data_IF_830020877087
#
_entry.id   IF_830020877087
#
_cell.length_a   1.000
_cell.length_b   1.000
_cell.length_c   1.000
_cell.angle_alpha   90.00
_cell.angle_beta   90.00
_cell.angle_gamma   90.00
#
_symmetry.space_group_name_H-M   'P 1'
#
loop_
_entity.id
_entity.type
_entity.pdbx_description
1 polymer ?
#
# COMPACT_ATOMS: atom_id res chain seq x y z
N UNK A 1 9.25 19.43 -12.84
CA UNK A 1 8.24 18.81 -11.65
C UNK A 1 8.82 18.27 -10.74
N UNK A 2 9.29 18.93 -9.73
CA UNK A 2 10.62 18.70 -8.91
C UNK A 2 9.93 17.88 -7.86
N UNK A 3 10.38 16.44 -7.93
CA UNK A 3 9.58 15.14 -7.31
C UNK A 3 9.97 15.41 -6.02
N UNK A 4 9.25 15.24 -5.23
CA UNK A 4 8.66 15.29 -3.57
C UNK A 4 9.23 13.94 -2.73
N UNK A 5 10.45 14.10 -2.12
CA UNK A 5 10.79 12.72 -1.39
C UNK A 5 9.57 12.47 -0.54
N UNK A 6 9.42 11.12 -0.99
CA UNK A 6 8.82 10.22 -0.40
C UNK A 6 8.40 9.92 0.93
N UNK A 7 9.63 10.22 1.90
CA UNK A 7 9.83 10.03 3.75
C UNK A 7 8.87 11.16 4.09
N UNK A 8 8.54 12.50 3.34
CA UNK A 8 7.98 13.96 3.70
C UNK A 8 7.08 13.55 3.64
N UNK A 9 6.73 13.08 2.19
CA UNK A 9 4.63 12.71 2.11
C UNK A 9 4.55 11.84 3.36
N UNK A 10 5.11 10.85 3.55
CA UNK A 10 4.80 9.69 4.39
C UNK A 10 5.06 10.51 5.99
N UNK A 11 5.75 11.33 6.08
CA UNK A 11 5.95 11.69 7.61
C UNK A 11 4.60 12.44 8.03
N UNK A 12 4.02 13.24 6.79
CA UNK A 12 3.16 14.27 6.63
C UNK A 12 1.75 13.37 6.87
N UNK A 13 1.51 12.42 6.01
CA UNK A 13 0.69 11.79 6.18
C UNK A 13 0.53 11.22 7.43
N UNK A 14 1.63 10.38 8.02
CA UNK A 14 1.60 9.92 8.97
C UNK A 14 1.22 10.77 10.69
N UNK A 15 1.64 11.44 10.47
CA UNK A 15 1.20 13.25 11.34
C UNK A 15 -0.11 13.26 11.24
N UNK A 16 -0.75 13.16 10.11
CA UNK A 16 -2.46 13.18 9.80
C UNK A 16 -3.25 11.99 10.55
N UNK A 17 -2.33 11.35 9.99
CA UNK A 17 -3.34 9.73 11.10
C UNK A 17 -2.82 9.74 12.59
N UNK A 18 -2.25 9.91 13.00
CA UNK A 18 -1.84 10.28 14.53
C UNK A 18 -2.88 11.20 15.23
N UNK A 19 -3.08 12.12 14.50
CA UNK A 19 -4.15 13.51 14.88
C UNK A 19 -5.24 12.63 14.89
N UNK A 20 -5.85 12.30 13.93
CA UNK A 20 -7.05 12.07 14.03
C UNK A 20 -8.00 10.63 15.25
N UNK A 21 -8.87 11.04 15.56
CA UNK A 21 -9.09 10.08 16.81
C UNK A 21 -9.56 8.74 16.40
N UNK A 22 -8.66 8.04 17.46
CA UNK A 22 -9.05 6.59 17.64
C UNK A 22 -10.37 6.06 17.51
N UNK A 23 -10.96 5.22 16.57
CA UNK A 23 -12.26 5.28 16.59
C UNK A 23 -12.17 3.94 17.69
N UNK A 24 -13.33 4.22 18.65
CA UNK A 24 -14.13 3.56 19.48
C UNK A 24 -15.25 2.90 19.03
N UNK A 25 -15.15 1.75 18.23
CA UNK A 25 -16.24 0.78 17.64
C UNK A 25 -15.83 0.59 16.39
N UNK A 26 -16.67 -0.39 15.56
CA UNK A 26 -16.19 -0.98 14.20
C UNK A 26 -16.86 -0.19 13.00
N UNK A 27 -16.57 1.24 13.78
CA UNK A 27 -17.68 2.07 12.47
C UNK A 27 -16.73 3.22 12.11
N UNK A 28 -16.00 3.49 12.48
CA UNK A 28 -14.50 4.92 12.27
C UNK A 28 -13.12 4.26 12.10
N UNK A 29 -13.24 5.01 10.73
CA UNK A 29 -11.74 4.66 9.77
C UNK A 29 -11.61 5.95 8.76
N UNK A 30 -10.58 7.02 9.86
CA UNK A 30 -9.98 7.78 8.67
C UNK A 30 -8.98 6.92 7.98
N UNK A 31 -9.32 7.33 6.46
CA UNK A 31 -7.81 6.95 5.64
C UNK A 31 -7.43 8.02 5.26
N UNK A 32 -6.00 8.69 4.84
CA UNK A 32 -5.27 10.01 4.72
C UNK A 32 -4.48 9.62 3.55
N UNK A 33 -5.01 10.34 2.77
CA UNK A 33 -4.02 10.35 1.50
C UNK A 33 -3.52 11.77 0.94
N UNK A 34 -2.57 12.48 0.78
CA UNK A 34 -1.99 13.76 0.27
C UNK A 34 -1.57 13.36 -1.32
N UNK A 35 -2.48 14.21 -1.94
CA UNK A 35 -2.53 14.46 -3.20
C UNK A 35 -1.36 15.03 -4.04
N UNK A 36 -0.32 14.16 -4.99
CA UNK A 36 0.74 14.78 -5.31
C UNK A 36 0.74 15.92 -6.39
N UNK A 37 0.01 15.37 -6.88
CA UNK A 37 -0.70 16.60 -8.27
C UNK A 37 -0.97 17.89 -7.43
N UNK A 38 -1.07 18.43 -5.91
CA UNK A 38 -1.94 19.41 -5.33
C UNK A 38 -0.73 19.90 -4.48
N UNK A 39 0.55 19.36 -4.76
CA UNK A 39 1.70 19.81 -3.95
C UNK A 39 2.24 20.80 -4.58
N UNK A 40 2.68 21.86 -4.08
CA UNK A 40 3.80 23.25 -4.86
C UNK A 40 4.53 23.84 -3.71
N UNK A 41 5.47 24.59 -4.00
CA UNK A 41 6.34 25.14 -3.35
C UNK A 41 6.10 26.75 -2.59
N UNK A 42 5.55 26.96 -1.29
CA UNK A 42 5.72 28.30 -0.94
C UNK A 42 6.96 29.22 -0.85
N UNK A 43 6.08 30.41 -1.95
CA UNK A 43 6.93 31.46 -2.29
C UNK A 43 7.97 31.00 -3.07
N UNK A 44 8.85 32.20 -3.52
CA UNK A 44 9.76 31.76 -4.67
C UNK A 44 11.16 31.29 -4.44
N UNK A 45 10.84 29.99 -5.32
CA UNK A 45 11.73 29.14 -5.08
C UNK A 45 11.47 28.08 -4.08
N UNK A 46 11.10 28.23 -3.23
CA UNK A 46 10.57 27.67 -1.78
C UNK A 46 11.38 26.97 -0.54
N UNK A 47 12.61 27.96 -0.76
CA UNK A 47 13.86 27.39 0.07
C UNK A 47 13.06 28.55 1.49
N UNK A 48 13.40 27.54 2.58
CA UNK A 48 12.70 27.97 3.72
C UNK A 48 14.55 28.58 4.24
N UNK A 49 15.98 27.86 4.38
CA UNK A 49 16.97 28.34 4.77
C UNK A 49 18.16 26.99 4.68
N UNK A 50 19.26 27.10 4.86
CA UNK A 50 20.49 26.38 4.45
C UNK A 50 20.58 26.41 6.03
N UNK A 51 20.61 24.98 6.59
CA UNK A 51 21.71 24.63 7.52
C UNK A 51 23.20 24.60 7.52
N UNK A 52 23.98 25.23 8.30
CA UNK A 52 25.51 24.37 8.04
C UNK A 52 25.64 23.03 9.06
N UNK A 53 25.99 21.97 8.42
CA UNK A 53 25.94 20.87 9.09
C UNK A 53 27.65 19.90 8.82
N UNK A 54 28.00 19.73 9.53
CA UNK A 54 29.55 18.87 9.23
C UNK A 54 29.48 18.17 8.55
N UNK A 55 28.30 17.40 7.45
CA UNK A 55 28.13 16.44 6.63
C UNK A 55 27.82 17.24 5.40
N UNK A 56 27.64 18.61 5.20
CA UNK A 56 27.09 19.33 4.30
C UNK A 56 26.27 20.36 4.09
N UNK A 57 25.53 21.31 3.13
CA UNK A 57 24.31 22.68 3.83
C UNK A 57 23.13 21.42 3.04
N UNK A 58 22.09 21.45 4.42
CA UNK A 58 20.95 21.02 4.41
C UNK A 58 20.42 22.02 3.91
N UNK A 59 18.98 22.05 2.69
CA UNK A 59 18.19 22.52 2.27
C UNK A 59 17.02 22.17 2.68
N UNK A 60 16.35 23.43 3.37
CA UNK A 60 14.89 23.35 3.41
C UNK A 60 14.18 23.84 2.65
N UNK A 61 12.60 23.42 2.12
CA UNK A 61 11.72 23.60 1.48
C UNK A 61 10.72 23.70 1.88
N UNK A 62 9.72 24.62 2.13
CA UNK A 62 8.10 24.58 2.46
C UNK A 62 7.40 24.48 1.03
N UNK A 63 6.35 23.22 1.34
CA UNK A 63 5.40 23.17 0.42
C UNK A 63 4.18 23.41 1.18
N UNK A 64 3.42 23.36 0.06
CA UNK A 64 1.64 23.37 0.28
C UNK A 64 1.64 22.33 -0.31
N UNK A 65 -0.17 21.93 0.59
CA UNK A 65 -0.72 20.68 -0.31
C UNK A 65 -1.87 20.30 0.22
N UNK A 66 -2.60 19.69 0.04
CA UNK A 66 -3.82 19.47 0.22
C UNK A 66 -4.05 17.52 0.38
N UNK A 67 -4.31 17.83 1.72
CA UNK A 67 -4.39 15.64 1.95
C UNK A 67 -6.11 15.44 1.94
N UNK A 68 -6.49 14.31 1.81
CA UNK A 68 -7.77 13.92 1.70
C UNK A 68 -8.20 13.14 2.87
N UNK A 69 -8.47 12.60 3.79
CA UNK A 69 -9.12 11.88 4.50
C UNK A 69 -10.24 11.71 3.89
N UNK A 70 -10.12 10.08 3.87
CA UNK A 70 -11.59 9.06 3.72
C UNK A 70 -12.29 8.80 5.12
N UNK A 71 -13.19 9.25 5.59
CA UNK A 71 -13.96 9.13 6.70
C UNK A 71 -15.36 8.21 6.22
N UNK A 72 -15.13 6.66 6.41
CA UNK A 72 -15.73 5.32 6.45
C UNK A 72 -16.67 5.27 7.45
N UNK A 73 -17.95 4.55 7.22
CA UNK A 73 -18.82 4.28 8.32
C UNK A 73 -19.94 3.01 7.93
N UNK A 74 -20.96 2.71 8.85
CA UNK A 74 -21.85 1.83 8.43
C UNK A 74 -23.40 2.35 8.29
N UNK A 75 -22.96 3.71 8.91
CA UNK A 75 -24.54 4.76 8.41
C UNK A 75 -24.09 6.14 8.36
N UNK A 76 -24.80 6.72 7.58
CA UNK A 76 -24.89 8.22 7.43
C UNK A 76 -24.59 9.20 8.98
N UNK A 77 -25.53 8.47 9.51
CA UNK A 77 -25.47 9.38 11.31
C UNK A 77 -24.09 9.04 11.82
N UNK A 78 -23.51 7.72 11.75
CA UNK A 78 -22.21 7.65 12.59
C UNK A 78 -20.95 8.01 11.14
N UNK A 79 -20.74 8.26 10.13
CA UNK A 79 -20.34 9.36 9.34
C UNK A 79 -20.14 10.46 9.06
N UNK A 80 -21.41 11.41 9.98
CA UNK A 80 -21.49 12.57 10.23
C UNK A 80 -21.02 12.51 11.33
N UNK A 81 -20.94 12.18 12.13
CA UNK A 81 -20.24 12.11 13.57
C UNK A 81 -19.41 12.38 13.68
N UNK A 82 -18.36 10.86 12.54
CA UNK A 82 -17.51 10.74 12.82
C UNK A 82 -16.19 11.73 11.36
N UNK A 83 -16.74 12.51 11.01
CA UNK A 83 -16.71 13.28 9.95
C UNK A 83 -16.19 14.81 11.29
N UNK A 84 -17.18 15.21 12.11
CA UNK A 84 -17.39 15.91 12.62
C UNK A 84 -16.29 16.07 13.54
N UNK A 85 -16.33 14.48 14.23
CA UNK A 85 -15.05 14.30 15.49
C UNK A 85 -13.29 14.44 14.56
N UNK A 86 -12.97 14.17 12.96
CA UNK A 86 -11.86 14.33 12.67
C UNK A 86 -11.59 15.61 12.47
N UNK A 87 -12.68 16.52 11.97
CA UNK A 87 -12.45 17.98 11.79
C UNK A 87 -12.20 18.46 13.26
N UNK A 88 -12.94 17.95 14.55
CA UNK A 88 -12.66 18.96 15.31
C UNK A 88 -10.75 18.47 16.24
N UNK A 89 -10.52 17.21 15.98
CA UNK A 89 -9.53 16.71 16.42
C UNK A 89 -7.90 17.39 15.53
N UNK A 90 -8.43 18.28 14.00
CA UNK A 90 -7.47 18.59 13.40
C UNK A 90 -7.52 19.85 13.76
N UNK A 91 -8.21 20.83 14.49
CA UNK A 91 -8.68 22.05 15.16
C UNK A 91 -8.41 22.33 16.32
N UNK A 92 -8.21 21.02 17.15
CA UNK A 92 -7.86 21.17 18.50
C UNK A 92 -6.29 21.06 18.42
N UNK A 93 -5.69 20.45 17.45
CA UNK A 93 -4.16 20.42 17.68
C UNK A 93 -3.47 21.11 17.82
N UNK A 94 -2.29 21.00 18.87
CA UNK A 94 -1.38 22.39 19.32
C UNK A 94 -0.69 22.33 17.83
N UNK A 95 -0.51 23.89 17.58
CA UNK A 95 -0.24 24.02 16.72
C UNK A 95 1.49 24.17 16.84
N UNK A 96 2.41 24.29 18.24
CA UNK A 96 3.67 24.49 18.23
C UNK A 96 3.95 22.76 18.36
N UNK A 97 3.24 22.30 18.52
CA UNK A 97 3.81 20.47 18.99
C UNK A 97 4.03 20.15 17.21
N UNK A 98 2.95 20.36 16.25
CA UNK A 98 3.00 20.11 14.87
C UNK A 98 4.20 21.03 14.16
N UNK A 99 4.57 22.27 14.60
CA UNK A 99 5.68 22.88 14.06
C UNK A 99 7.23 21.83 14.28
N UNK A 100 7.18 21.67 15.64
CA UNK A 100 7.92 20.98 15.91
C UNK A 100 8.28 19.62 15.05
N UNK A 101 7.14 19.18 14.74
CA UNK A 101 7.46 17.95 13.60
C UNK A 101 7.24 18.42 12.02
N UNK A 102 7.64 19.75 11.95
CA UNK A 102 7.75 19.52 10.42
C UNK A 102 6.68 20.22 9.88
N UNK A 103 5.48 20.51 10.31
CA UNK A 103 3.92 21.02 9.68
C UNK A 103 3.46 22.28 10.28
N UNK A 104 3.56 23.30 9.26
CA UNK A 104 3.54 24.51 9.76
C UNK A 104 1.90 25.03 10.09
N UNK A 105 1.03 24.78 8.62
CA UNK A 105 -0.10 24.86 8.60
C UNK A 105 -1.00 23.66 8.74
N UNK A 106 -2.30 23.11 8.88
CA UNK A 106 -3.04 21.94 9.17
C UNK A 106 -4.53 22.84 9.59
N UNK A 107 -5.42 22.70 8.19
CA UNK A 107 -6.27 23.16 8.29
C UNK A 107 -7.82 22.37 7.41
N UNK A 108 -9.01 22.27 8.55
CA UNK A 108 -10.36 21.17 7.08
C UNK A 108 -10.16 22.74 6.00
N UNK A 109 -10.30 21.92 5.13
CA UNK A 109 -10.90 22.47 3.66
C UNK A 109 -12.31 22.08 3.21
N UNK A 110 -12.88 21.17 1.88
CA UNK A 110 -13.99 20.73 1.78
C UNK A 110 -14.53 19.29 2.51
N UNK A 111 -15.96 19.29 2.73
CA UNK A 111 -16.23 18.32 3.09
C UNK A 111 -16.55 17.59 1.49
N UNK A 112 -16.68 16.65 1.16
CA UNK A 112 -16.86 15.91 0.35
C UNK A 112 -18.65 15.35 0.34
N UNK A 113 -19.35 14.83 -0.78
CA UNK A 113 -20.43 13.99 -0.64
C UNK A 113 -20.28 12.85 -0.13
N UNK A 114 -21.76 12.25 0.43
CA UNK A 114 -21.71 11.08 0.89
C UNK A 114 -21.97 10.15 -0.21
N UNK A 115 -21.42 9.29 -0.01
CA UNK A 115 -20.73 7.91 -0.89
C UNK A 115 -21.26 6.67 -0.60
N UNK A 116 -22.09 6.21 -1.02
CA UNK A 116 -22.76 4.75 -0.25
C UNK A 116 -21.76 3.63 -1.42
N UNK A 117 -21.14 2.89 -0.52
CA UNK A 117 -20.45 2.24 -1.21
C UNK A 117 -21.29 0.18 -0.84
N UNK A 118 -21.49 -0.13 -1.37
CA UNK A 118 -22.27 -1.68 -1.75
C UNK A 118 -23.67 -1.35 -1.95
N UNK A 119 -24.70 -2.07 -2.04
CA UNK A 119 -25.76 -2.44 -2.47
C UNK A 119 -26.89 -2.93 -1.86
N UNK A 120 -26.42 -3.97 -1.27
CA UNK A 120 -26.82 -4.81 0.07
C UNK A 120 -26.40 -5.14 0.84
N UNK A 121 -27.42 -4.99 2.52
CA UNK A 121 -26.98 -5.27 3.51
C UNK A 121 -26.52 -6.82 3.75
N UNK A 122 -25.71 -7.06 4.52
CA UNK A 122 -25.18 -6.23 5.90
C UNK A 122 -23.81 -5.55 5.50
N UNK A 123 -23.25 -5.18 4.19
CA UNK A 123 -22.27 -4.67 3.56
C UNK A 123 -21.84 -3.21 3.23
N UNK A 124 -23.11 -2.55 3.77
CA UNK A 124 -23.33 -1.24 2.98
C UNK A 124 -22.14 -0.30 3.82
N UNK A 125 -21.31 0.17 3.23
CA UNK A 125 -20.22 1.36 3.78
C UNK A 125 -21.09 2.69 3.08
N UNK A 126 -21.07 3.26 4.39
CA UNK A 126 -21.17 5.08 3.42
C UNK A 126 -19.01 5.60 3.87
N UNK A 127 -19.27 6.25 2.69
CA UNK A 127 -17.64 7.60 2.85
C UNK A 127 -17.96 8.89 2.16
N UNK A 128 -16.63 9.49 2.78
CA UNK A 128 -17.06 10.92 2.69
C UNK A 128 -15.54 11.37 3.13
N UNK A 129 -15.46 11.86 1.83
CA UNK A 129 -13.81 13.29 1.88
C UNK A 129 -13.85 13.91 2.84
N UNK A 130 -12.94 14.12 3.42
CA UNK A 130 -12.68 15.36 3.97
C UNK A 130 -11.25 16.03 3.96
N UNK A 131 -11.28 17.07 2.95
CA UNK A 131 -9.75 17.59 2.62
C UNK A 131 -9.39 18.71 3.42
N UNK A 132 -8.08 18.62 3.84
CA UNK A 132 -7.13 18.91 4.50
C UNK A 132 -6.22 19.69 4.14
N UNK A 133 -5.66 21.07 4.03
CA UNK A 133 -4.64 22.01 3.84
C UNK A 133 -3.95 22.56 4.61
N UNK A 134 -2.42 21.77 4.23
CA UNK A 134 -1.06 21.87 4.84
C UNK A 134 -0.43 22.26 4.42
N UNK A 135 0.61 22.91 5.57
CA UNK A 135 1.83 23.51 4.67
C UNK A 135 2.93 22.75 5.38
N UNK A 136 4.09 22.20 5.26
CA UNK A 136 4.69 21.28 5.79
C UNK A 136 6.56 21.38 5.10
N UNK A 137 7.60 21.42 5.99
CA UNK A 137 9.04 21.45 5.40
C UNK A 137 9.40 19.82 4.96
N UNK A 138 10.15 20.14 3.83
CA UNK A 138 10.65 19.49 3.48
C UNK A 138 12.14 19.93 4.03
N UNK A 139 13.14 18.72 4.23
CA UNK A 139 15.04 18.91 4.70
C UNK A 139 15.08 18.06 3.26
N UNK A 140 16.37 18.49 2.52
CA UNK A 140 16.56 17.84 1.33
C UNK A 140 18.28 17.61 1.80
N UNK A 141 18.96 16.23 2.49
CA UNK A 141 20.32 16.01 2.62
C UNK A 141 21.14 16.07 1.58
N UNK A 142 22.29 16.62 1.95
CA UNK A 142 22.96 16.80 0.47
C UNK A 142 23.64 15.63 -0.17
N UNK A 143 23.70 14.66 0.59
CA UNK A 143 23.51 13.43 -0.17
C UNK A 143 22.42 12.91 -1.42
N UNK A 144 21.42 13.82 -1.03
CA UNK A 144 19.95 13.36 -1.93
C UNK A 144 20.52 14.87 -2.96
N UNK A 145 21.25 15.98 -2.71
CA UNK A 145 21.42 16.65 -3.94
C UNK A 145 21.93 16.35 -5.08
N UNK A 146 22.55 15.24 -5.17
CA UNK A 146 23.48 14.80 -5.86
C UNK A 146 22.85 13.66 -6.83
N UNK A 147 21.72 13.43 -6.13
CA UNK A 147 20.73 11.96 -7.07
C UNK A 147 19.89 12.27 -7.73
N UNK A 148 19.49 11.64 -8.95
CA UNK A 148 18.26 11.63 -9.65
C UNK A 148 16.88 11.02 -8.16
N UNK A 149 16.33 12.15 -8.14
CA UNK A 149 15.29 11.98 -7.29
C UNK A 149 14.39 10.74 -7.62
N UNK A 150 14.71 9.85 -7.47
CA UNK A 150 14.18 8.42 -7.79
C UNK A 150 12.88 8.19 -7.26
N UNK A 151 12.20 8.66 -6.34
CA UNK A 151 10.78 8.32 -5.36
C UNK A 151 10.31 9.48 -5.07
N UNK A 152 8.88 9.41 -5.52
CA UNK A 152 7.65 9.82 -4.36
C UNK A 152 7.16 8.20 -4.24
N UNK A 153 7.10 7.64 -3.27
CA UNK A 153 5.97 6.57 -2.60
C UNK A 153 4.87 7.75 -2.17
N UNK A 154 3.99 7.28 -3.00
CA UNK A 154 2.77 7.79 -2.67
C UNK A 154 2.70 6.56 -1.34
N UNK A 155 2.77 7.14 -0.42
CA UNK A 155 2.17 6.44 1.10
C UNK A 155 0.22 6.81 1.02
N UNK A 156 0.31 6.06 0.71
CA UNK A 156 -1.11 5.98 1.00
C UNK A 156 -1.68 5.15 2.54
N UNK A 157 -1.26 5.59 3.68
CA UNK A 157 -1.68 4.60 4.76
C UNK A 157 -3.10 4.04 4.66
N UNK A 158 -2.85 3.21 4.26
CA UNK A 158 -4.27 2.28 4.07
C UNK A 158 -3.91 1.80 5.20
N UNK A 159 -4.74 2.21 6.80
CA UNK A 159 -5.71 1.09 7.27
C UNK A 159 -6.82 0.51 6.63
N UNK A 160 -6.71 -0.25 5.70
CA UNK A 160 -8.39 -1.08 5.63
C UNK A 160 -8.65 -1.24 6.97
N UNK A 161 -10.32 -0.96 6.74
CA UNK A 161 -10.98 -1.80 8.53
C UNK A 161 -10.30 -2.27 9.25
N UNK A 162 -8.80 -1.91 9.80
CA UNK A 162 -8.19 -2.97 10.34
C UNK A 162 -8.35 -2.69 12.07
N UNK A 163 -8.79 -1.40 12.18
CA UNK A 163 -9.37 -0.82 13.73
C UNK A 163 -9.94 -2.11 13.91
N UNK A 164 -10.98 -3.15 13.78
CA UNK A 164 -11.84 -4.47 14.12
C UNK A 164 -11.04 -5.17 14.11
N UNK A 165 -9.83 -5.42 12.99
CA UNK A 165 -9.11 -6.49 12.49
C UNK A 165 -7.95 -6.74 13.59
N UNK A 166 -7.55 -7.93 14.32
CA UNK A 166 -6.35 -7.92 14.67
C UNK A 166 -4.89 -8.12 14.09
N UNK A 167 -3.73 -7.38 14.21
CA UNK A 167 -2.83 -7.38 13.33
C UNK A 167 -1.90 -8.83 13.88
N UNK A 168 -2.09 -9.66 12.73
CA UNK A 168 -1.13 -10.95 13.20
C UNK A 168 0.65 -10.72 12.40
N UNK A 169 0.68 -10.34 11.22
CA UNK A 169 1.78 -9.67 10.62
C UNK A 169 1.95 -8.47 10.19
N UNK A 170 3.05 -8.19 10.93
CA UNK A 170 3.47 -6.81 10.37
C UNK A 170 5.43 -7.00 10.54
N UNK A 171 5.54 -6.65 8.84
CA UNK A 171 6.98 -6.76 8.85
C UNK A 171 7.15 -5.38 7.90
N UNK A 172 8.55 -4.84 9.09
CA UNK A 172 8.65 -3.81 8.04
C UNK A 172 9.87 -4.45 6.98
N UNK A 173 9.72 -4.33 5.51
CA UNK A 173 10.76 -5.24 4.68
C UNK A 173 11.82 -4.21 4.42
N UNK A 174 11.89 -3.00 5.01
CA UNK A 174 13.21 -1.91 5.12
C UNK A 174 13.89 -2.42 5.72
N UNK A 175 14.17 -3.34 6.82
CA UNK A 175 14.87 -3.91 7.36
C UNK A 175 15.37 -5.36 7.21
N UNK A 176 16.27 -5.66 7.18
CA UNK A 176 16.96 -7.11 6.53
C UNK A 176 16.02 -8.14 7.57
N UNK A 177 14.65 -8.64 6.89
CA UNK A 177 13.73 -9.29 7.48
C UNK A 177 13.67 -10.82 6.75
N UNK A 178 14.44 -11.09 5.53
CA UNK A 178 14.47 -12.16 5.15
C UNK A 178 14.53 -13.60 5.58
N UNK A 179 14.98 -13.58 6.43
CA UNK A 179 15.04 -14.71 7.97
C UNK A 179 13.64 -15.37 8.14
N UNK A 180 12.90 -14.29 8.11
CA UNK A 180 11.17 -14.68 8.64
C UNK A 180 10.77 -15.48 7.53
N UNK A 181 11.16 -15.53 5.65
CA UNK A 181 10.89 -16.36 4.71
C UNK A 181 11.51 -16.97 3.95
N UNK A 182 10.35 -17.80 3.52
CA UNK A 182 10.78 -18.92 2.53
C UNK A 182 10.86 -18.64 1.08
N UNK A 183 11.80 -18.72 0.52
CA UNK A 183 11.58 -18.84 -1.60
C UNK A 183 11.17 -19.74 -2.00
N UNK A 184 9.88 -19.30 -2.73
CA UNK A 184 9.57 -20.78 -3.56
C UNK A 184 9.69 -20.39 -5.14
N UNK A 185 10.50 -21.10 -5.68
CA UNK A 185 10.51 -20.59 -7.51
C UNK A 185 9.79 -21.99 -7.87
N UNK A 186 8.52 -21.56 -8.87
CA UNK A 186 7.56 -22.34 -9.56
C UNK A 186 8.16 -23.58 -10.35
N UNK A 187 8.03 -24.58 -10.19
CA UNK A 187 8.77 -25.49 -11.18
C UNK A 187 8.77 -25.24 -12.92
N UNK A 188 7.66 -24.73 -13.20
CA UNK A 188 7.44 -24.11 -14.30
C UNK A 188 8.03 -22.78 -14.55
N UNK A 189 8.55 -22.12 -13.68
CA UNK A 189 9.47 -21.04 -13.89
C UNK A 189 10.64 -21.16 -14.38
N UNK A 190 11.23 -21.47 -15.79
CA UNK A 190 12.38 -22.26 -16.07
C UNK A 190 13.36 -20.94 -16.32
N UNK A 191 12.75 -20.09 -16.66
CA UNK A 191 13.52 -18.94 -17.23
C UNK A 191 13.77 -18.21 -16.02
N UNK A 192 15.49 -17.85 -16.14
CA UNK A 192 16.37 -16.97 -15.62
C UNK A 192 16.33 -17.73 -13.56
N UNK A 193 15.67 -18.82 -13.75
CA UNK A 193 15.80 -19.83 -12.43
C UNK A 193 17.39 -19.59 -11.87
N UNK A 194 17.83 -20.04 -10.54
CA UNK A 194 17.25 -19.41 -9.62
C UNK A 194 16.69 -18.10 -8.82
N UNK A 195 15.46 -17.41 -8.70
CA UNK A 195 15.65 -16.20 -7.81
C UNK A 195 16.03 -15.38 -7.43
N UNK A 196 16.29 -14.24 -7.19
CA UNK A 196 17.42 -13.26 -6.44
C UNK A 196 16.74 -12.52 -5.63
N UNK A 197 16.10 -12.91 -4.20
CA UNK A 197 15.63 -12.07 -3.38
C UNK A 197 16.62 -11.90 -2.05
N UNK A 198 16.60 -10.51 -2.41
CA UNK A 198 17.71 -9.79 -1.19
C UNK A 198 17.37 -8.59 -0.85
N UNK A 199 18.28 -8.34 0.57
CA UNK A 199 17.83 -6.92 1.39
C UNK A 199 18.64 -5.99 0.70
N UNK A 200 18.55 -4.95 -0.02
CA UNK A 200 18.72 -3.82 -0.51
C UNK A 200 19.52 -2.67 0.78
N UNK A 201 20.27 -2.81 1.82
CA UNK A 201 20.66 -1.91 2.81
C UNK A 201 21.06 -0.47 2.56
N UNK A 202 21.40 -0.19 1.29
CA UNK A 202 21.26 1.32 0.82
C UNK A 202 19.99 1.88 0.58
N UNK A 203 19.25 1.59 0.32
CA UNK A 203 17.76 1.47 -0.29
C UNK A 203 17.04 1.67 0.79
N UNK A 204 17.61 0.41 1.89
CA UNK A 204 16.35 -0.04 2.81
C UNK A 204 15.25 -0.94 2.21
N UNK A 205 15.08 -1.92 1.57
CA UNK A 205 14.38 -2.53 0.72
C UNK A 205 14.28 -3.79 1.01
N UNK A 206 13.61 -4.74 0.18
CA UNK A 206 14.03 -6.28 0.03
C UNK A 206 13.35 -6.20 -1.34
N UNK A 207 14.03 -6.77 -2.21
CA UNK A 207 14.23 -7.11 -3.53
C UNK A 207 14.18 -7.89 -4.01
N UNK A 208 13.76 -8.32 -5.36
CA UNK A 208 13.64 -9.30 -6.31
C UNK A 208 14.19 -8.69 -7.31
N UNK A 209 15.62 -9.65 -7.63
CA UNK A 209 16.73 -8.80 -9.19
C UNK A 209 16.25 -9.94 -10.21
N UNK A 210 15.93 -10.97 -10.39
CA UNK A 210 15.94 -12.32 -11.01
C UNK A 210 14.34 -12.08 -12.06
N UNK A 211 15.01 -11.81 -13.30
CA UNK A 211 13.66 -12.09 -13.88
C UNK A 211 13.23 -13.62 -14.22
N UNK A 212 12.54 -14.03 -13.35
CA UNK A 212 11.84 -15.39 -13.26
C UNK A 212 10.33 -15.87 -13.58
N UNK A 213 10.26 -16.47 -14.52
CA UNK A 213 9.15 -16.85 -15.39
C UNK A 213 8.89 -17.72 -16.29
N UNK A 214 7.95 -18.63 -16.06
CA UNK A 214 7.87 -19.63 -16.88
C UNK A 214 6.10 -18.89 -18.26
N UNK A 215 5.54 -20.14 -18.64
CA UNK A 215 4.98 -19.80 -20.01
C UNK A 215 4.72 -17.98 -20.86
N UNK A 216 4.13 -17.59 -20.90
CA UNK A 216 4.45 -16.60 -21.61
C UNK A 216 3.64 -15.30 -20.79
N UNK A 217 3.75 -13.52 -21.42
CA UNK A 217 3.30 -12.70 -20.54
C UNK A 217 1.93 -12.39 -21.00
N UNK A 218 1.01 -12.66 -21.58
CA UNK A 218 -0.22 -12.76 -21.52
C UNK A 218 -0.96 -12.12 -20.47
N UNK A 219 -2.59 -11.57 -20.22
CA UNK A 219 -3.13 -11.37 -18.95
C UNK A 219 -4.16 -12.74 -18.15
N UNK A 220 -3.44 -13.57 -18.73
CA UNK A 220 -3.98 -14.70 -18.27
C UNK A 220 -3.52 -15.10 -17.23
N UNK A 221 -4.22 -16.32 -16.09
CA UNK A 221 -3.88 -16.71 -14.93
C UNK A 221 -2.50 -17.07 -14.76
N UNK A 222 -1.88 -17.90 -15.91
CA UNK A 222 -0.99 -18.54 -15.71
C UNK A 222 0.61 -17.58 -16.06
N UNK A 223 0.92 -17.87 -13.90
CA UNK A 223 2.27 -16.81 -13.84
C UNK A 223 2.94 -17.60 -13.05
N UNK A 224 3.91 -18.60 -13.52
CA UNK A 224 4.56 -19.45 -12.77
C UNK A 224 5.79 -18.15 -12.22
N UNK A 225 6.26 -17.95 -11.40
CA UNK A 225 7.05 -17.02 -11.08
C UNK A 225 7.78 -17.48 -9.85
N UNK A 226 8.18 -16.34 -8.92
CA UNK A 226 8.96 -16.58 -7.44
C UNK A 226 7.82 -16.02 -6.22
N UNK A 227 8.31 -16.60 -5.21
CA UNK A 227 7.14 -15.79 -4.21
C UNK A 227 7.95 -16.16 -3.16
N UNK A 228 7.65 -15.15 -1.98
CA UNK A 228 8.44 -15.16 -0.71
C UNK A 228 7.66 -15.24 0.24
N UNK A 229 7.36 -16.12 0.57
CA UNK A 229 6.42 -16.58 2.28
C UNK A 229 6.85 -16.50 3.29
N UNK A 230 6.06 -16.19 4.02
CA UNK A 230 6.47 -15.94 5.69
C UNK A 230 6.17 -17.42 6.81
N UNK A 231 7.49 -17.90 6.71
CA UNK A 231 7.40 -19.30 7.65
C UNK A 231 8.38 -18.85 8.69
N UNK A 232 7.84 -18.05 9.53
CA UNK A 232 8.61 -17.49 11.05
C UNK A 232 7.38 -18.43 12.37
N UNK A 233 6.36 -18.91 11.66
CA UNK A 233 5.85 -19.86 12.63
C UNK A 233 4.45 -18.82 12.94
N UNK A 234 4.33 -18.06 12.32
CA UNK A 234 2.66 -17.17 12.10
C UNK A 234 1.97 -18.28 11.91
N UNK A 235 0.93 -17.99 12.31
CA UNK A 235 -0.47 -18.89 12.24
C UNK A 235 -0.73 -18.47 10.63
N UNK A 236 -1.49 -19.48 9.99
CA UNK A 236 -2.28 -18.99 9.06
C UNK A 236 -3.83 -18.45 9.34
N UNK A 237 -4.06 -17.86 7.96
CA UNK A 237 -4.98 -17.03 7.82
C UNK A 237 -5.76 -17.47 6.84
N UNK A 238 -7.48 -17.55 7.06
CA UNK A 238 -8.38 -17.78 6.55
C UNK A 238 -9.04 -17.17 5.83
N UNK A 239 -9.54 -15.76 6.70
CA UNK A 239 -9.64 -14.60 6.08
C UNK A 239 -9.01 -13.95 7.24
N UNK A 240 -8.86 -12.73 6.23
CA UNK A 240 -7.70 -11.87 6.25
C UNK A 240 -7.85 -10.24 5.17
N UNK A 241 -7.31 -9.36 6.14
CA UNK A 241 -6.96 -7.92 5.30
C UNK A 241 -5.62 -8.21 4.68
N UNK A 242 -4.97 -8.34 3.79
CA UNK A 242 -3.52 -8.22 3.88
C UNK A 242 -3.00 -7.10 2.92
N UNK A 243 -2.16 -6.35 3.94
CA UNK A 243 -1.39 -5.07 2.69
C UNK A 243 0.14 -5.09 2.80
N UNK A 244 0.26 -4.43 1.50
CA UNK A 244 1.80 -4.54 0.88
C UNK A 244 2.10 -3.45 0.23
N UNK A 245 3.23 -2.84 0.78
CA UNK A 245 3.59 -1.29 -0.12
C UNK A 245 4.91 -2.19 -0.59
N UNK A 246 4.57 -1.38 -1.86
CA UNK A 246 5.45 -2.14 -2.84
C UNK A 246 5.64 -1.21 -4.28
N UNK A 247 7.03 -1.33 -4.68
CA UNK A 247 7.23 -0.28 -6.06
C UNK A 247 8.09 -1.46 -7.09
N UNK A 248 7.52 -0.84 -8.51
CA UNK A 248 8.44 -1.93 -9.58
C UNK A 248 9.65 -0.82 -10.52
N UNK A 249 10.46 -1.10 -10.56
CA UNK A 249 11.29 -0.47 -11.57
C UNK A 249 10.80 -1.30 -13.08
N UNK A 250 10.86 -2.49 -12.97
CA UNK A 250 10.32 -3.71 -14.31
C UNK A 250 9.01 -3.35 -14.82
N UNK A 251 8.81 -3.65 -15.64
CA UNK A 251 7.82 -3.75 -16.58
C UNK A 251 6.64 -4.77 -16.10
N UNK A 252 7.07 -6.09 -15.61
CA UNK A 252 6.47 -7.10 -15.56
C UNK A 252 5.56 -6.94 -13.74
N UNK A 253 5.27 -8.49 -13.66
CA UNK A 253 4.04 -7.95 -12.29
C UNK A 253 4.87 -8.51 -11.11
N UNK A 254 4.19 -7.75 -10.06
CA UNK A 254 4.65 -8.17 -8.85
C UNK A 254 3.21 -8.16 -8.02
N UNK A 255 3.00 -8.48 -6.59
CA UNK A 255 1.94 -8.59 -5.66
C UNK A 255 1.94 -9.12 -4.66
N UNK A 256 1.07 -9.77 -4.30
CA UNK A 256 0.76 -10.46 -3.07
C UNK A 256 0.27 -11.80 -2.92
N UNK A 257 0.69 -13.14 -1.96
CA UNK A 257 0.09 -14.33 -1.85
C UNK A 257 -0.61 -14.38 -0.76
N UNK A 258 -1.59 -14.72 -0.85
CA UNK A 258 -2.74 -15.72 0.68
C UNK A 258 -3.25 -16.80 0.26
N UNK A 259 -3.69 -17.34 1.72
CA UNK A 259 -3.95 -18.94 1.85
C UNK A 259 -2.88 -19.83 1.12
N UNK A 260 -1.31 -19.36 1.28
CA UNK A 260 -0.65 -20.31 0.69
C UNK A 260 -0.43 -21.50 1.70
N UNK A 261 -0.78 -22.39 0.85
CA UNK A 261 -0.55 -23.81 1.75
C UNK A 261 0.75 -24.36 1.39
N UNK A 262 1.11 -24.82 -0.09
CA UNK A 262 2.08 -25.09 -0.84
C UNK A 262 2.37 -24.53 -2.25
N UNK A 263 3.39 -24.84 -2.77
CA UNK A 263 4.00 -23.83 -3.96
C UNK A 263 2.61 -24.72 -5.46
N UNK A 264 1.76 -25.75 -4.97
CA UNK A 264 0.73 -26.24 -6.04
C UNK A 264 -0.65 -25.56 -5.96
N UNK A 265 -0.96 -24.91 -4.27
CA UNK A 265 -2.26 -24.37 -3.63
C UNK A 265 -2.29 -23.26 -3.24
N UNK A 266 -2.43 -21.91 -3.37
CA UNK A 266 -2.45 -20.84 -3.22
C UNK A 266 -3.35 -19.71 -3.82
N UNK A 267 -3.88 -18.88 -3.45
CA UNK A 267 -3.79 -17.49 -4.37
C UNK A 267 -3.04 -16.09 -4.79
N UNK A 268 -3.50 -15.41 -5.75
CA UNK A 268 -2.28 -14.44 -5.35
C UNK A 268 -3.15 -13.14 -5.83
N UNK A 269 -2.49 -12.15 -5.69
CA UNK A 269 -3.25 -10.46 -6.25
C UNK A 269 -1.92 -10.24 -7.33
N UNK A 270 -1.56 -10.12 -8.33
CA UNK A 270 -0.98 -9.22 -9.37
C UNK A 270 -1.60 -7.95 -10.00
N UNK A 271 -0.33 -7.45 -10.34
CA UNK A 271 -0.17 -5.97 -10.84
C UNK A 271 0.71 -5.88 -12.38
N UNK A 272 0.40 -5.49 -13.46
CA UNK A 272 1.53 -5.51 -14.34
C UNK A 272 1.57 -4.18 -15.05
N UNK A 273 2.73 -3.63 -15.70
CA UNK A 273 2.93 -2.59 -16.77
C UNK A 273 3.02 -2.73 -17.79
N UNK A 274 3.32 -4.46 -18.37
CA UNK A 274 3.46 -4.86 -19.78
C UNK A 274 3.53 -6.15 -19.74
N UNK A 275 1.95 -6.85 -19.98
CA UNK A 275 0.92 -5.75 -20.36
C UNK A 275 0.04 -5.30 -19.14
N UNK A 276 -0.63 -4.62 -19.69
CA UNK A 276 -1.40 -4.07 -18.45
C UNK A 276 -2.20 -4.76 -18.27
N UNK A 277 -2.08 -5.14 -16.83
CA UNK A 277 -3.63 -5.69 -15.93
C UNK A 277 -3.21 -5.41 -14.39
N UNK A 278 -4.55 -5.93 -13.93
CA UNK A 278 -4.49 -6.59 -12.49
C UNK A 278 -5.33 -7.68 -12.33
N UNK A 279 -5.32 -8.94 -11.86
CA UNK A 279 -5.87 -9.95 -11.64
C UNK A 279 -5.81 -10.20 -9.99
N UNK A 280 -6.81 -11.02 -9.60
CA UNK A 280 -6.80 -12.16 -8.51
C UNK A 280 -6.94 -13.46 -9.52
N UNK A 281 -5.98 -14.69 -9.24
CA UNK A 281 -6.19 -15.69 -9.44
C UNK A 281 -5.65 -17.23 -8.53
N UNK A 282 -5.89 -17.46 -8.49
CA UNK A 282 -5.44 -19.28 -7.83
C UNK A 282 -4.55 -20.53 -8.35
N UNK A 283 -3.92 -21.44 -8.02
CA UNK A 283 -3.27 -22.29 -8.24
C UNK A 283 -3.55 -23.47 -7.67
N UNK A 284 -4.52 -24.64 -7.93
CA UNK A 284 -4.55 -25.61 -7.04
C UNK A 284 -4.51 -26.87 -7.91
N UNK A 285 -3.73 -27.45 -6.99
CA UNK A 285 -3.46 -28.88 -7.47
C UNK A 285 -2.00 -28.78 -8.81
N UNK A 286 -1.12 -27.64 -9.07
CA UNK A 286 -0.52 -27.36 -9.85
C UNK A 286 -1.12 -26.51 -10.74
N UNK A 287 -2.56 -26.25 -10.75
CA UNK A 287 -2.84 -25.73 -12.17
C UNK A 287 -3.71 -24.15 -12.29
N UNK A 288 -2.92 -23.34 -12.90
CA UNK A 288 -3.34 -21.91 -12.16
C UNK A 288 -4.49 -22.05 -13.43
N UNK A 289 -5.96 -20.98 -12.52
CA UNK A 289 -7.52 -20.71 -13.20
C UNK A 289 -7.76 -19.48 -12.33
N UNK A 290 -8.19 -18.46 -13.46
CA UNK A 290 -8.88 -17.58 -13.07
C UNK A 290 -10.23 -17.79 -12.12
N UNK A 291 -10.68 -16.74 -11.32
CA UNK A 291 -11.77 -17.05 -9.96
C UNK A 291 -12.92 -16.99 -11.22
N UNK A 292 -13.18 -15.49 -11.57
CA UNK A 292 -14.21 -15.37 -12.50
C UNK A 292 -14.10 -14.01 -13.47
N UNK A 293 -14.50 -13.59 -14.40
CA UNK A 293 -14.70 -12.54 -15.17
C UNK A 293 -14.12 -11.03 -14.62
N UNK A 294 -14.54 -11.09 -13.15
CA UNK A 294 -14.12 -9.93 -12.34
C UNK A 294 -13.03 -9.83 -11.74
N UNK A 295 -12.53 -10.67 -12.05
CA UNK A 295 -11.07 -11.28 -10.75
C UNK A 295 -10.09 -9.92 -12.21
N UNK A 296 -10.16 -10.36 -13.40
CA UNK A 296 -9.31 -9.33 -13.94
C UNK A 296 -9.59 -8.13 -15.00
N UNK A 297 -8.42 -7.27 -14.22
CA UNK A 297 -9.05 -6.15 -14.82
C UNK A 297 -7.36 -5.48 -16.13
N UNK A 298 -7.94 -5.32 -17.13
CA UNK A 298 -7.26 -5.05 -18.11
C UNK A 298 -6.92 -3.62 -18.49
N UNK A 299 -7.54 -2.89 -18.05
CA UNK A 299 -7.58 -1.31 -17.79
C UNK A 299 -6.50 -0.88 -17.18
N UNK A 300 -6.73 -1.78 -16.21
CA UNK A 300 -5.36 -1.20 -15.06
C UNK A 300 -3.75 -1.46 -15.70
N UNK A 301 -3.16 -0.34 -15.40
CA UNK A 301 -1.53 -0.05 -16.10
C UNK A 301 -1.02 0.30 -14.70
N UNK A 302 -0.24 -0.78 -14.73
CA UNK A 302 1.29 -0.05 -13.26
C UNK A 302 2.21 0.69 -13.66
N UNK A 303 1.92 1.52 -13.03
CA UNK A 303 2.89 2.78 -13.70
C UNK A 303 4.58 2.46 -12.94
N UNK A 304 5.30 2.70 -13.80
CA UNK A 304 6.69 1.83 -13.00
C UNK A 304 7.48 3.13 -12.09
N UNK A 305 8.35 2.75 -11.33
CA UNK A 305 9.41 3.72 -10.18
C UNK A 305 8.12 4.55 -9.62
N UNK A 306 6.14 3.45 -9.50
CA UNK A 306 5.98 4.45 -8.00
C UNK A 306 5.33 3.36 -7.36
N UNK A 307 5.25 4.11 -6.27
CA UNK A 307 5.08 3.41 -4.84
C UNK A 307 3.41 3.20 -4.73
N UNK A 308 3.46 1.72 -4.75
CA UNK A 308 2.03 1.50 -4.68
C UNK A 308 1.37 0.78 -3.20
N UNK A 309 0.36 1.22 -2.10
CA UNK A 309 -0.06 0.06 -1.75
C UNK A 309 -1.26 -0.33 -1.91
N UNK A 310 -0.87 -2.09 -2.22
CA UNK A 310 -1.91 -3.22 -2.30
C UNK A 310 -2.59 -3.42 -1.15
N UNK A 311 -4.18 -3.43 -1.07
CA UNK A 311 -5.02 -3.87 0.08
C UNK A 311 -5.58 -5.06 -0.36
N UNK A 312 -5.56 -6.35 -0.33
CA UNK A 312 -6.18 -7.45 -0.52
C UNK A 312 -7.16 -7.62 0.92
N UNK A 313 -8.22 -7.66 0.82
CA UNK A 313 -9.66 -7.98 1.43
C UNK A 313 -9.88 -9.50 1.01
N UNK A 314 -9.86 -10.47 1.72
CA UNK A 314 -9.75 -12.34 1.64
C UNK A 314 -11.21 -12.75 3.13
N UNK A 315 -12.03 -11.74 2.98
CA UNK A 315 -12.97 -12.45 3.69
C UNK A 315 -13.94 -13.59 3.48
N UNK A 316 -13.75 -14.47 4.28
CA UNK A 316 -14.75 -15.64 3.27
C UNK A 316 -14.26 -16.35 1.76
N UNK A 317 -15.43 -16.52 0.92
CA UNK A 317 -15.01 -17.00 -0.55
C UNK A 317 -14.88 -15.15 -1.28
N UNK A 318 -15.32 -14.11 -0.96
CA UNK A 318 -14.83 -12.85 -1.52
C UNK A 318 -13.81 -12.44 -1.41
N UNK A 319 -13.16 -12.18 -2.56
CA UNK A 319 -11.77 -11.20 -2.74
C UNK A 319 -11.94 -9.90 -3.21
N UNK A 320 -11.72 -9.20 -2.64
CA UNK A 320 -11.75 -7.80 -2.66
C UNK A 320 -9.79 -6.97 -3.25
N UNK A 321 -9.08 -6.60 -4.16
CA UNK A 321 -8.06 -6.08 -4.01
C UNK A 321 -8.29 -4.41 -4.48
N UNK A 322 -7.10 -3.75 -3.89
CA UNK A 322 -7.60 -2.30 -4.11
C UNK A 322 -5.94 -1.85 -4.43
N UNK A 323 -5.97 -0.78 -5.18
CA UNK A 323 -4.46 0.03 -5.28
C UNK A 323 -4.87 1.26 -5.30
N UNK A 324 -4.08 1.56 -4.08
CA UNK A 324 -4.77 2.86 -3.08
C UNK A 324 -5.81 2.65 -2.05
N UNK A 325 -6.89 3.52 -2.75
CA UNK A 325 -8.29 3.40 -2.17
C UNK A 325 -9.32 2.83 -3.52
N UNK A 326 -8.75 2.43 -4.39
CA UNK A 326 -9.55 1.90 -5.44
C UNK A 326 -9.61 0.49 -5.36
N UNK A 327 -10.41 0.07 -5.85
CA UNK A 327 -11.17 -1.16 -6.22
C UNK A 327 -10.65 -1.31 -7.39
N UNK A 328 -9.64 -2.51 -7.56
CA UNK A 328 -9.09 -2.91 -9.00
C UNK A 328 -9.77 -4.01 -9.53
N UNK A 329 -9.76 -5.28 -8.43
CA UNK A 329 -10.51 -6.08 -8.93
C UNK A 329 -11.30 -7.01 -7.84
N UNK A 330 -12.10 -7.63 -8.27
CA UNK A 330 -12.97 -9.00 -7.28
C UNK A 330 -13.24 -10.10 -7.66
N UNK A 331 -13.30 -11.23 -6.97
CA UNK A 331 -13.79 -12.60 -7.27
C UNK A 331 -14.11 -13.20 -6.31
N UNK A 332 -14.82 -14.32 -6.37
CA UNK A 332 -15.15 -15.12 -5.34
C UNK A 332 -14.86 -16.58 -5.79
N UNK A 333 -14.28 -17.34 -4.83
CA UNK A 333 -13.61 -18.38 -4.92
C UNK A 333 -13.80 -19.45 -3.56
N UNK A 334 -13.83 -20.90 -3.71
CA UNK A 334 -13.41 -21.51 -2.12
C UNK A 334 -13.14 -22.48 -2.09
N UNK A 335 -12.03 -22.86 -3.19
CA UNK A 335 -11.16 -24.03 -3.50
C UNK A 335 -10.33 -24.09 -2.06
N UNK A 336 -9.59 -22.95 -1.83
CA UNK A 336 -9.00 -23.28 -0.87
C UNK A 336 -9.24 -22.31 0.66
N UNK A 337 -10.42 -22.80 1.13
CA UNK A 337 -10.62 -21.93 2.85
C UNK A 337 -9.80 -22.41 3.27
N UNK A 338 -8.60 -23.30 3.77
CA UNK A 338 -8.27 -23.49 4.78
C UNK A 338 -7.56 -22.31 5.10
N UNK A 339 -6.81 -22.38 6.51
CA UNK A 339 -5.90 -21.19 6.85
C UNK A 339 -4.84 -21.30 5.83
N UNK A 340 -4.21 -20.29 5.99
CA UNK A 340 -2.86 -20.42 5.01
C UNK A 340 -1.90 -19.35 5.08
N UNK A 341 -0.71 -19.31 4.78
CA UNK A 341 0.62 -18.31 4.99
C UNK A 341 -0.07 -17.38 4.08
N UNK A 342 0.86 -16.02 4.24
CA UNK A 342 0.97 -14.90 3.07
C UNK A 342 2.05 -14.52 2.46
N UNK A 343 2.79 -13.78 1.53
CA UNK A 343 3.51 -13.32 0.69
C UNK A 343 3.77 -12.73 -0.26
N UNK A 344 4.98 -12.44 -0.83
CA UNK A 344 4.68 -11.61 -1.89
C UNK A 344 5.41 -12.23 -3.19
N UNK A 345 4.82 -11.82 -4.22
CA UNK A 345 5.11 -12.76 -5.44
C UNK A 345 5.80 -11.62 -6.64
N UNK A 346 6.60 -12.43 -7.47
CA UNK A 346 7.37 -11.56 -8.94
C UNK A 346 7.09 -12.78 -9.71
N UNK A 347 6.49 -12.22 -10.94
CA UNK A 347 6.35 -12.92 -12.32
C UNK A 347 7.45 -11.65 -13.44
N UNK A 348 8.10 -12.36 -13.96
CA UNK A 348 9.21 -11.72 -14.81
C UNK A 348 9.92 -10.51 -14.52
N UNK A 349 9.91 -10.40 -13.41
CA UNK A 349 9.93 -9.00 -12.72
C UNK A 349 11.30 -8.35 -12.00
N UNK A 350 12.14 -7.88 -12.53
CA UNK A 350 13.85 -8.12 -12.00
C UNK A 350 13.83 -7.40 -11.26
N UNK A 351 12.97 -6.15 -11.07
CA UNK A 351 12.88 -4.96 -10.51
C UNK A 351 12.05 -4.84 -9.10
N UNK A 352 11.36 -5.93 -8.74
CA UNK A 352 10.48 -5.56 -7.90
C UNK A 352 10.73 -5.41 -6.48
N UNK A 353 10.19 -4.18 -5.76
CA UNK A 353 10.90 -3.68 -4.73
C UNK A 353 9.72 -3.89 -3.48
N UNK A 354 9.79 -3.93 -2.09
CA UNK A 354 8.96 -4.12 -1.25
C UNK A 354 9.47 -3.79 0.43
N UNK A 355 8.42 -3.11 0.67
CA UNK A 355 8.82 -1.92 1.92
C UNK A 355 8.19 -2.85 3.28
N UNK A 356 7.01 -2.64 3.50
CA UNK A 356 6.51 -3.68 4.37
C UNK A 356 5.48 -4.62 4.16
N UNK A 357 4.83 -5.56 4.70
CA UNK A 357 3.75 -6.56 4.60
C UNK A 357 3.25 -6.62 5.86
N UNK A 358 1.84 -5.92 5.91
CA UNK A 358 0.88 -6.91 7.16
C UNK A 358 -0.40 -7.71 6.99
N UNK A 359 -0.59 -8.25 7.41
CA UNK A 359 -1.91 -9.15 7.65
C UNK A 359 -2.28 -8.79 8.84
N UNK A 360 -3.91 -9.23 8.68
CA UNK A 360 -4.08 -9.34 10.20
C UNK A 360 -5.50 -9.69 10.28
N UNK A 361 -6.31 -10.34 10.75
CA UNK A 361 -7.90 -11.10 10.86
C UNK A 361 -8.97 -10.37 11.38
N UNK A 362 -10.45 -10.77 10.33
CA UNK A 362 -11.27 -10.02 11.50
C UNK A 362 -11.47 -10.32 13.31
N UNK A 363 -12.29 -9.73 13.63
CA UNK A 363 -12.86 -9.89 14.96
C UNK A 363 -12.96 -11.10 15.05
N UNK A 364 -13.07 -12.39 16.09
CA UNK A 364 -13.47 -13.31 16.25
C UNK A 364 -15.54 -13.12 17.09
#
# INVERSE_FOLDING_TARGET
MNELDSQTVTSAAMLIADLLPDGEGPSFMPHVTILPNRLGPVGVGGVVGILDDPQGDIRMHRLEGTAVVVVKASSPELLHDATVAASQSVLSTDRIALRRKGMYTLQTGAIGPVRQLGINPPSTCYERDLELKLVFEKRIDPEEAGGVIAEIPQLVSLRPPLDTYETVVDVDLRSDALSRFTVFDDPAAVANAPSDWQFDAVRRRTVQLGEIYGGDFASGPEKPGTVLILSDGTPGLSALALQAVCRSAGQRALGVVFRWQDIDNFYFFLMSHTPAYAMIAKKTGGTYAELDTSALNTDFQMEQNFSYTLTLDASGDIFRAYVGTSLVVSGQDDAISDAGSVGLMSFGNSSAYFYRLTAARPPA
#
